data_IF_401426637673
#
_entry.id   IF_401426637673
#
_cell.length_a   1.000
_cell.length_b   1.000
_cell.length_c   1.000
_cell.angle_alpha   90.00
_cell.angle_beta   90.00
_cell.angle_gamma   90.00
#
_symmetry.space_group_name_H-M   'P 1'
#
loop_
_entity.id
_entity.type
_entity.pdbx_description
1 polymer ?
#
# COMPACT_ATOMS: atom_id res chain seq x y z
N UNK A 1 -21.86 23.54 -3.16
CA UNK A 1 -19.79 23.94 -2.73
C UNK A 1 -19.11 23.16 -3.13
N UNK A 2 -18.28 24.33 -4.04
CA UNK A 2 -17.35 23.20 -4.63
C UNK A 2 -16.63 22.83 -4.18
N UNK A 3 -16.18 21.15 -4.37
CA UNK A 3 -15.93 20.22 -3.68
C UNK A 3 -13.51 20.63 -4.15
N UNK A 4 -12.98 20.64 -3.21
CA UNK A 4 -11.57 20.66 -3.10
C UNK A 4 -10.91 19.46 -3.28
N UNK A 5 -10.29 18.72 -3.84
CA UNK A 5 -9.68 17.59 -3.88
C UNK A 5 -8.39 17.81 -3.46
N UNK A 6 -7.93 16.75 -2.41
CA UNK A 6 -6.22 17.00 -1.97
C UNK A 6 -5.71 15.63 -2.48
N UNK A 7 -4.44 15.88 -3.15
CA UNK A 7 -3.42 14.58 -2.88
C UNK A 7 -2.49 14.53 -2.23
N UNK A 8 -2.80 13.18 -1.48
CA UNK A 8 -2.01 12.74 -0.43
C UNK A 8 -0.31 12.59 -0.66
N UNK A 9 0.38 12.86 -0.56
CA UNK A 9 2.28 12.66 -0.47
C UNK A 9 2.85 11.90 0.37
N UNK A 10 2.76 10.42 1.10
CA UNK A 10 3.38 10.52 2.33
C UNK A 10 4.90 9.41 1.55
N UNK A 11 5.79 8.97 2.92
CA UNK A 11 7.14 8.51 2.48
C UNK A 11 7.70 9.31 3.16
N UNK A 12 9.06 8.21 3.88
CA UNK A 12 10.08 8.74 4.36
C UNK A 12 11.39 10.53 3.31
N UNK A 13 11.57 10.87 3.94
CA UNK A 13 12.78 12.03 3.41
C UNK A 13 13.59 11.53 1.85
N UNK A 14 13.55 12.20 1.23
CA UNK A 14 14.14 11.99 -0.08
C UNK A 14 13.48 10.95 -0.40
N UNK A 15 12.63 10.24 -0.03
CA UNK A 15 12.07 9.03 -0.76
C UNK A 15 11.41 9.36 -2.19
N UNK A 16 10.94 10.58 -2.62
CA UNK A 16 10.77 11.53 -4.30
C UNK A 16 9.38 11.66 -4.21
N UNK A 17 8.72 12.37 -2.96
CA UNK A 17 7.32 13.03 -2.96
C UNK A 17 7.67 14.53 -3.78
N UNK A 18 8.73 15.33 -3.45
CA UNK A 18 8.26 16.63 -4.01
C UNK A 18 8.77 16.03 -5.70
N UNK A 19 9.42 15.25 -6.12
CA UNK A 19 9.84 15.14 -7.51
C UNK A 19 8.36 14.79 -8.07
N UNK A 20 8.03 13.98 -8.19
CA UNK A 20 6.38 13.12 -8.14
C UNK A 20 5.46 14.33 -7.98
N UNK A 21 5.62 15.22 -6.94
CA UNK A 21 3.87 16.30 -7.02
C UNK A 21 4.61 17.29 -8.20
N UNK A 22 6.39 17.42 -8.36
CA UNK A 22 6.90 18.45 -9.46
C UNK A 22 6.26 18.10 -11.00
N UNK A 23 6.85 16.76 -11.56
CA UNK A 23 6.28 15.78 -12.03
C UNK A 23 4.44 15.90 -12.29
N UNK A 24 4.19 15.87 -11.46
CA UNK A 24 2.61 15.43 -11.46
C UNK A 24 1.62 16.82 -11.64
N UNK A 25 2.45 18.45 -11.33
CA UNK A 25 2.13 19.43 -11.51
C UNK A 25 2.46 20.15 -12.99
N UNK A 26 3.59 19.35 -13.36
CA UNK A 26 4.30 20.28 -14.46
C UNK A 26 4.20 19.27 -16.07
N UNK A 27 3.99 18.38 -15.94
CA UNK A 27 3.94 17.09 -16.77
C UNK A 27 2.77 16.70 -17.12
N UNK A 28 1.85 16.44 -16.57
CA UNK A 28 0.15 15.96 -16.26
C UNK A 28 -0.95 16.18 -16.29
N UNK A 29 -0.95 17.97 -17.00
CA UNK A 29 -1.93 18.86 -16.98
C UNK A 29 -2.54 19.07 -15.71
N UNK A 30 -2.47 19.24 -14.17
CA UNK A 30 -2.88 19.11 -13.23
C UNK A 30 -3.15 20.71 -13.23
N UNK A 31 -1.25 21.59 -13.70
CA UNK A 31 -1.56 23.35 -13.49
C UNK A 31 -2.93 23.40 -14.49
N UNK A 32 -3.59 22.80 -15.25
CA UNK A 32 -4.69 23.46 -16.00
C UNK A 32 -6.08 23.55 -15.21
N UNK A 33 -5.92 22.95 -14.31
CA UNK A 33 -7.02 22.45 -13.27
C UNK A 33 -7.49 23.74 -12.02
N UNK A 34 -6.68 24.95 -12.43
CA UNK A 34 -7.08 25.98 -11.40
C UNK A 34 -6.14 26.26 -10.64
N UNK A 35 -5.97 26.88 -9.70
CA UNK A 35 -5.02 27.31 -8.50
C UNK A 35 -4.78 26.13 -7.63
N UNK A 36 -3.20 25.80 -7.98
CA UNK A 36 -2.85 24.61 -6.95
C UNK A 36 -1.92 25.50 -5.70
N UNK A 37 -2.19 24.42 -4.35
CA UNK A 37 -1.38 24.52 -3.29
C UNK A 37 -1.07 23.86 -2.45
N UNK A 38 0.76 23.65 -2.77
CA UNK A 38 1.22 22.47 -2.05
C UNK A 38 1.19 23.00 -0.41
N UNK A 39 1.50 22.66 0.18
CA UNK A 39 1.91 22.11 1.40
C UNK A 39 2.79 20.98 1.79
N UNK A 40 3.75 21.54 2.02
CA UNK A 40 4.89 20.77 2.43
C UNK A 40 5.42 20.93 3.88
N UNK A 41 5.95 19.42 4.49
CA UNK A 41 6.42 19.25 5.73
C UNK A 41 7.07 18.92 6.03
N UNK A 42 8.35 18.90 4.90
CA UNK A 42 9.54 18.59 4.88
C UNK A 42 10.69 19.54 3.90
N UNK A 43 11.59 19.62 4.52
CA UNK A 43 12.67 20.36 4.27
C UNK A 43 13.52 19.42 3.55
N UNK A 44 13.48 18.45 1.95
CA UNK A 44 14.32 17.17 1.53
C UNK A 44 15.83 17.98 0.63
N UNK A 45 16.27 17.38 -0.01
CA UNK A 45 16.98 17.26 -1.06
C UNK A 45 16.66 17.96 -2.04
N UNK A 46 15.27 17.95 -2.68
CA UNK A 46 14.69 18.59 -4.11
C UNK A 46 14.02 20.06 -3.26
N UNK A 47 14.49 21.12 -4.06
CA UNK A 47 13.40 22.43 -3.37
C UNK A 47 12.54 22.82 -4.55
N UNK A 48 11.35 23.03 -4.18
CA UNK A 48 10.57 23.94 -5.13
C UNK A 48 11.02 24.77 -5.64
N UNK A 49 10.28 25.74 -6.85
CA UNK A 49 11.17 27.03 -7.66
C UNK A 49 10.14 27.77 -7.48
N UNK A 50 10.04 28.49 -6.62
CA UNK A 50 8.81 29.72 -6.82
C UNK A 50 8.38 30.36 -8.12
N UNK A 51 9.31 30.21 -9.09
CA UNK A 51 9.34 31.21 -10.09
C UNK A 51 8.39 30.55 -10.88
N UNK A 52 8.71 28.79 -11.12
CA UNK A 52 8.43 27.67 -11.57
C UNK A 52 6.82 27.42 -11.09
N UNK A 53 6.53 27.70 -9.58
CA UNK A 53 5.39 26.86 -9.40
C UNK A 53 4.64 28.80 -9.61
N UNK A 54 5.15 29.98 -10.02
CA UNK A 54 3.96 30.97 -10.49
C UNK A 54 3.78 30.49 -11.54
N UNK A 55 4.89 30.38 -12.88
CA UNK A 55 3.41 30.09 -13.89
C UNK A 55 2.95 29.21 -14.15
N UNK A 56 2.59 28.02 -13.26
CA UNK A 56 1.52 27.08 -13.59
C UNK A 56 0.36 27.75 -12.20
N UNK A 57 0.68 28.94 -11.78
CA UNK A 57 -0.48 29.61 -10.54
C UNK A 57 -0.31 28.43 -9.54
N UNK A 58 0.62 27.27 -9.11
CA UNK A 58 0.78 27.12 -7.42
C UNK A 58 1.29 27.45 -6.39
N UNK A 59 0.90 27.89 -5.60
CA UNK A 59 1.56 28.45 -4.17
C UNK A 59 2.64 27.10 -3.28
N UNK A 60 3.09 27.40 -2.81
CA UNK A 60 3.86 27.30 -1.64
C UNK A 60 3.85 27.47 -0.43
N UNK A 61 3.75 27.13 0.51
CA UNK A 61 3.61 26.81 1.67
C UNK A 61 4.08 25.67 2.73
N UNK A 62 5.11 26.38 3.57
CA UNK A 62 6.08 25.03 4.43
C UNK A 62 5.49 25.35 5.85
N UNK A 63 5.49 24.00 6.47
CA UNK A 63 4.95 23.49 7.85
C UNK A 63 6.07 23.01 8.36
N UNK A 64 6.84 24.00 9.58
CA UNK A 64 8.08 23.32 9.65
C UNK A 64 7.84 22.30 10.96
N UNK A 65 7.09 22.42 11.86
CA UNK A 65 6.67 21.89 12.76
C UNK A 65 5.50 21.04 12.99
N UNK A 66 5.10 19.74 13.59
CA UNK A 66 4.19 19.19 13.26
C UNK A 66 3.10 19.53 14.30
N UNK A 67 3.52 19.76 15.26
CA UNK A 67 1.88 21.27 16.20
C UNK A 67 2.00 21.97 15.28
N UNK A 68 2.32 22.73 14.17
CA UNK A 68 1.72 23.98 13.45
C UNK A 68 0.99 23.20 12.17
N UNK A 69 0.77 21.83 12.09
CA UNK A 69 -0.47 21.22 10.97
C UNK A 69 -1.88 21.23 11.86
N UNK A 70 -2.41 22.44 12.17
CA UNK A 70 -3.48 22.47 12.85
C UNK A 70 -5.00 22.91 11.77
N UNK A 71 -6.26 22.82 12.28
CA UNK A 71 -7.29 22.81 11.94
C UNK A 71 -7.26 24.57 11.10
N UNK A 72 -6.94 25.67 12.57
CA UNK A 72 -6.88 26.91 12.51
C UNK A 72 -5.94 26.91 10.75
N UNK A 73 -4.61 26.57 11.13
CA UNK A 73 -3.52 26.52 10.01
C UNK A 73 -4.29 26.69 8.50
N UNK A 74 -4.95 25.12 8.50
CA UNK A 74 -5.73 24.63 7.27
C UNK A 74 -6.58 26.01 6.72
N UNK A 75 -7.49 26.13 7.62
CA UNK A 75 -8.12 27.41 7.17
C UNK A 75 -7.85 28.68 6.76
N UNK A 76 -7.06 29.18 7.63
CA UNK A 76 -5.98 30.23 6.98
C UNK A 76 -5.57 30.00 5.95
N UNK A 77 -4.89 29.49 5.39
CA UNK A 77 -4.37 29.13 4.16
C UNK A 77 -5.36 28.99 2.75
N UNK A 78 -6.39 27.53 3.18
CA UNK A 78 -7.60 27.93 2.71
C UNK A 78 -8.44 29.18 2.08
N UNK A 79 -8.83 30.21 3.03
CA UNK A 79 -8.54 31.52 2.71
C UNK A 79 -7.96 32.20 2.41
N UNK A 80 -7.04 32.22 2.29
CA UNK A 80 -5.48 33.48 1.85
C UNK A 80 -5.35 32.74 0.34
N UNK A 81 -5.58 31.69 -0.19
CA UNK A 81 -4.82 31.39 -1.23
C UNK A 81 -6.19 30.71 -2.23
N UNK A 82 -7.35 30.59 -1.45
CA UNK A 82 -8.68 29.95 -2.63
C UNK A 82 -8.28 28.65 -3.62
N UNK A 83 -7.37 28.02 -3.07
CA UNK A 83 -7.57 26.98 -3.95
C UNK A 83 -8.11 26.08 -4.75
N UNK A 84 -8.07 25.82 -5.85
CA UNK A 84 -8.84 24.78 -6.48
C UNK A 84 -8.32 23.59 -6.06
N UNK A 85 -7.36 23.50 -6.19
CA UNK A 85 -6.60 21.93 -5.49
C UNK A 85 -5.63 22.10 -4.22
N UNK A 86 -5.32 21.04 -3.93
CA UNK A 86 -4.17 21.07 -2.69
C UNK A 86 -2.97 19.44 -2.56
N UNK A 87 -2.24 19.79 -3.02
CA UNK A 87 -0.88 19.16 -2.54
C UNK A 87 -0.39 19.07 -1.20
N UNK A 88 -0.20 17.80 -0.58
CA UNK A 88 0.01 17.58 0.41
C UNK A 88 1.23 16.70 1.02
N UNK A 89 2.45 17.43 0.57
CA UNK A 89 4.06 16.91 1.14
C UNK A 89 4.06 16.38 2.66
N UNK A 90 3.40 15.12 2.97
CA UNK A 90 3.71 15.48 4.42
C UNK A 90 4.91 14.12 4.96
N UNK A 91 5.50 15.04 6.40
CA UNK A 91 6.74 14.43 6.80
C UNK A 91 6.94 13.05 6.99
N UNK A 92 7.69 12.21 6.50
CA UNK A 92 7.44 10.62 6.76
C UNK A 92 8.04 10.73 8.41
N UNK A 93 7.94 11.39 9.29
CA UNK A 93 8.69 11.18 10.29
C UNK A 93 7.88 11.43 11.57
N UNK A 94 6.56 12.41 10.66
CA UNK A 94 5.39 12.50 11.22
C UNK A 94 4.13 11.41 11.83
N UNK A 95 3.85 11.84 13.01
CA UNK A 95 2.31 10.78 13.28
C UNK A 95 1.25 10.67 12.11
N UNK A 96 1.16 9.55 11.22
CA UNK A 96 0.06 9.77 11.16
C UNK A 96 -1.52 10.01 11.03
N UNK A 97 -1.72 9.76 13.09
CA UNK A 97 -2.54 10.55 13.50
C UNK A 97 -2.71 12.12 13.40
N UNK A 98 -1.66 12.87 13.51
CA UNK A 98 -2.08 13.94 13.41
C UNK A 98 -2.57 14.44 11.64
N UNK A 99 -2.50 13.72 10.40
CA UNK A 99 -3.10 13.84 9.62
C UNK A 99 -4.15 13.80 9.35
N UNK A 100 -4.48 12.49 10.25
CA UNK A 100 -6.01 12.11 10.06
C UNK A 100 -6.87 12.09 11.43
N UNK A 101 -6.19 12.82 12.19
CA UNK A 101 -7.27 14.06 13.44
C UNK A 101 -7.60 15.07 13.26
N UNK A 102 -6.10 15.78 12.12
CA UNK A 102 -6.47 17.27 12.05
C UNK A 102 -7.86 17.52 10.70
N UNK A 103 -9.27 18.36 11.57
CA UNK A 103 -10.37 18.38 10.89
C UNK A 103 -9.93 19.21 9.37
N UNK A 104 -9.96 18.50 8.34
CA UNK A 104 -9.61 19.84 7.16
C UNK A 104 -10.75 20.97 6.87
N UNK A 105 -10.45 22.38 6.34
CA UNK A 105 -11.38 23.23 5.62
C UNK A 105 -12.62 22.51 4.68
N UNK A 106 -13.81 22.94 5.18
CA UNK A 106 -14.77 23.03 4.36
C UNK A 106 -14.90 22.82 2.63
N UNK A 107 -14.84 21.89 2.26
CA UNK A 107 -15.25 21.34 0.95
C UNK A 107 -13.71 19.97 0.43
N UNK A 108 -12.64 20.57 1.47
CA UNK A 108 -11.17 19.70 1.42
C UNK A 108 -12.19 17.92 1.30
N UNK A 109 -11.23 17.37 0.19
CA UNK A 109 -11.54 16.20 0.73
C UNK A 109 -10.39 15.16 0.16
N UNK A 110 -9.46 13.88 0.62
CA UNK A 110 -8.51 13.36 -0.02
C UNK A 110 -9.25 12.58 -0.81
N UNK A 111 -8.62 12.93 -2.18
CA UNK A 111 -8.96 11.88 -3.07
C UNK A 111 -8.12 11.12 -3.57
N UNK A 112 -6.83 10.84 -3.46
CA UNK A 112 -5.91 9.93 -3.92
C UNK A 112 -5.01 10.06 -2.80
N UNK A 113 -4.14 9.30 -1.95
CA UNK A 113 -2.88 8.89 -0.84
C UNK A 113 -2.28 8.26 -2.14
N UNK A 114 -0.73 9.15 -2.08
CA UNK A 114 0.12 8.60 -2.64
C UNK A 114 1.29 8.25 -1.64
N UNK A 115 2.24 6.92 -1.48
CA UNK A 115 3.43 6.69 -0.88
C UNK A 115 4.45 6.50 -1.62
N UNK A 116 5.96 7.33 -1.68
CA UNK A 116 6.75 6.91 -2.25
C UNK A 116 7.41 6.47 -1.37
N UNK A 117 8.87 5.20 -2.11
CA UNK A 117 9.50 4.13 -0.93
C UNK A 117 10.62 4.32 -1.93
N UNK A 118 11.97 4.52 -1.49
CA UNK A 118 13.44 4.72 -2.10
C UNK A 118 13.44 3.03 -1.67
N UNK A 119 13.50 2.16 -3.06
CA UNK A 119 13.72 1.03 -3.53
C UNK A 119 14.79 0.36 -2.46
N UNK A 120 16.49 1.02 -2.57
CA UNK A 120 17.61 0.67 -2.38
C UNK A 120 17.46 0.98 -0.88
N UNK A 121 16.46 1.56 0.07
CA UNK A 121 16.62 1.35 1.24
C UNK A 121 15.62 1.12 2.17
N UNK A 122 14.25 0.61 1.55
CA UNK A 122 13.40 -0.11 1.77
C UNK A 122 13.54 -1.34 2.99
N UNK A 123 14.80 -2.02 2.46
CA UNK A 123 14.97 -3.41 3.07
C UNK A 123 15.37 -2.77 4.86
N UNK A 124 16.23 -1.70 4.81
CA UNK A 124 16.71 -1.23 5.56
C UNK A 124 15.82 -0.74 6.56
N UNK A 125 14.53 -0.02 5.64
CA UNK A 125 13.61 0.16 7.07
C UNK A 125 12.77 -0.68 7.09
N UNK A 126 12.29 -1.50 6.74
CA UNK A 126 11.49 -2.43 7.10
C UNK A 126 12.44 -2.99 8.55
N UNK A 127 13.58 -3.41 8.68
CA UNK A 127 14.46 -4.14 9.98
C UNK A 127 14.32 -2.74 10.99
N UNK A 128 14.96 -1.31 10.61
CA UNK A 128 15.52 -0.51 11.75
C UNK A 128 13.70 0.02 12.38
N UNK A 129 12.72 0.66 11.27
CA UNK A 129 11.66 1.33 11.61
C UNK A 129 10.31 0.82 10.83
N UNK A 130 10.45 -0.57 11.18
CA UNK A 130 9.05 -0.99 10.42
C UNK A 130 8.03 -0.42 10.72
N UNK A 131 7.59 -0.19 11.97
CA UNK A 131 6.11 0.83 12.29
C UNK A 131 5.84 1.84 11.76
N UNK A 132 7.00 2.63 11.46
CA UNK A 132 7.39 4.11 10.89
C UNK A 132 7.07 3.65 9.50
N UNK A 133 7.71 3.29 8.57
CA UNK A 133 7.63 3.07 7.02
C UNK A 133 6.07 2.03 6.87
N UNK A 134 5.55 1.09 7.49
CA UNK A 134 4.45 1.05 7.36
C UNK A 134 3.11 1.72 7.37
N UNK A 135 3.09 2.52 8.48
CA UNK A 135 1.92 3.24 9.10
C UNK A 135 1.78 4.37 7.75
N UNK A 136 3.55 4.63 7.22
CA UNK A 136 2.86 5.97 5.79
C UNK A 136 2.33 4.80 4.56
N UNK A 137 2.20 3.55 4.66
CA UNK A 137 1.75 2.84 3.42
C UNK A 137 0.48 2.54 3.66
N UNK A 138 -0.07 2.48 4.63
CA UNK A 138 -1.15 1.37 5.39
C UNK A 138 -2.35 2.31 4.49
N UNK A 139 -2.66 3.48 4.21
CA UNK A 139 -3.40 4.04 3.53
C UNK A 139 -3.40 4.47 1.93
N UNK A 140 -2.05 4.14 1.54
CA UNK A 140 -2.02 4.62 0.60
C UNK A 140 -2.57 4.19 -0.62
N UNK A 141 -3.37 4.69 -1.45
CA UNK A 141 -4.05 4.20 -2.66
C UNK A 141 -3.30 3.59 -3.60
N UNK A 142 -2.03 3.76 -4.05
CA UNK A 142 -1.06 3.80 -4.60
C UNK A 142 0.45 3.83 -3.89
N UNK A 143 1.03 3.08 -3.99
CA UNK A 143 2.46 2.71 -3.07
C UNK A 143 3.71 2.42 -4.44
N UNK A 144 4.85 3.82 -4.76
CA UNK A 144 5.43 3.72 -5.72
C UNK A 144 6.96 3.62 -4.96
N UNK A 145 7.00 2.66 -5.75
CA UNK A 145 8.99 1.62 -5.04
C UNK A 145 9.57 2.45 -6.53
N UNK A 146 10.30 3.62 -6.19
CA UNK A 146 11.54 4.18 -7.20
C UNK A 146 12.74 3.77 -7.06
N UNK A 147 13.86 3.98 -7.87
CA UNK A 147 14.98 3.70 -8.24
C UNK A 147 15.35 2.11 -8.03
N UNK A 148 14.01 1.48 -8.56
CA UNK A 148 14.35 -0.53 -8.58
C UNK A 148 15.30 -0.46 -9.76
N UNK A 149 15.78 -1.65 -9.12
CA UNK A 149 17.07 -2.05 -10.36
C UNK A 149 16.77 -3.72 -10.02
N UNK A 150 17.70 -3.95 -10.79
CA UNK A 150 17.94 -5.72 -11.22
C UNK A 150 17.61 -6.99 -9.91
N UNK A 151 17.98 -5.79 -8.58
CA UNK A 151 18.59 -6.99 -7.75
C UNK A 151 16.72 -6.68 -7.08
N UNK A 152 15.99 -5.79 -7.03
CA UNK A 152 14.51 -5.22 -6.49
C UNK A 152 14.36 -6.49 -6.28
N UNK A 153 13.63 -7.29 -5.21
CA UNK A 153 12.63 -8.07 -4.86
C UNK A 153 11.16 -7.44 -4.84
N UNK A 154 10.39 -6.94 -5.60
CA UNK A 154 9.70 -6.59 -6.08
C UNK A 154 8.23 -7.75 -5.23
N UNK A 155 8.40 -9.18 -5.39
CA UNK A 155 7.67 -9.90 -4.82
C UNK A 155 7.75 -9.84 -2.62
N UNK A 156 8.54 -9.40 -2.23
CA UNK A 156 8.93 -9.45 -0.66
C UNK A 156 8.50 -8.11 -0.73
N UNK A 157 8.33 -7.12 -1.61
CA UNK A 157 8.17 -5.52 -1.37
C UNK A 157 6.66 -5.82 -0.97
N UNK A 158 6.40 -6.22 -2.39
CA UNK A 158 4.80 -6.24 -2.58
C UNK A 158 4.31 -7.13 -0.83
N UNK A 159 4.87 -8.62 -1.27
CA UNK A 159 3.98 -8.99 0.21
C UNK A 159 4.14 -8.13 1.99
N UNK A 160 4.96 -7.26 1.96
CA UNK A 160 5.00 -6.46 2.80
C UNK A 160 3.85 -5.36 2.96
N UNK A 161 3.69 -4.74 2.16
CA UNK A 161 2.64 -3.54 2.00
C UNK A 161 0.93 -4.50 1.71
N UNK A 162 0.97 -5.76 0.90
CA UNK A 162 -0.38 -6.25 0.60
C UNK A 162 -0.83 -7.06 2.30
N UNK A 163 0.01 -7.14 3.12
CA UNK A 163 -0.45 -7.69 4.01
C UNK A 163 -0.91 -6.61 5.28
N UNK A 164 -0.79 -5.75 4.95
CA UNK A 164 -1.20 -4.86 5.75
C UNK A 164 -2.88 -3.81 5.31
N UNK A 165 -1.98 -3.49 3.65
CA UNK A 165 -2.93 -2.57 2.67
C UNK A 165 -3.33 -3.22 1.36
N UNK A 166 -4.11 -4.57 1.54
CA UNK A 166 -4.26 -4.90 0.26
C UNK A 166 -4.64 -4.24 -0.77
N UNK A 167 -5.54 -3.29 -0.49
CA UNK A 167 -6.11 -1.96 -2.08
C UNK A 167 -5.33 -1.65 -2.53
N UNK A 168 -4.11 -1.35 -2.07
CA UNK A 168 -2.78 -0.36 -2.35
C UNK A 168 -2.31 -1.34 -3.91
N UNK A 169 -2.60 0.00 -4.92
CA UNK A 169 -1.77 -0.25 -6.17
C UNK A 169 -0.34 -0.21 -5.79
N UNK A 170 0.55 -1.14 -6.35
CA UNK A 170 2.26 -1.32 -6.33
C UNK A 170 2.69 -0.47 -7.66
N UNK A 171 3.44 0.29 -7.99
CA UNK A 171 4.01 0.84 -9.08
C UNK A 171 5.82 0.43 -8.43
N UNK A 172 6.52 0.09 -9.30
CA UNK A 172 7.55 0.04 -9.19
C UNK A 172 8.64 0.02 -10.40
N UNK A 173 9.54 1.78 -10.46
CA UNK A 173 9.97 2.80 -11.31
C UNK A 173 11.66 2.73 -10.94
N UNK A 174 12.17 2.48 -12.36
CA UNK A 174 13.78 2.41 -12.36
C UNK A 174 14.13 4.07 -11.98
N UNK A 175 15.28 3.86 -11.89
CA UNK A 175 16.11 5.12 -11.58
C UNK A 175 16.00 6.52 -12.48
N UNK A 176 16.03 5.90 -14.26
CA UNK A 176 15.51 7.00 -14.82
C UNK A 176 13.66 6.91 -15.54
N UNK A 177 13.03 6.44 -14.25
CA UNK A 177 11.88 6.77 -14.61
C UNK A 177 10.88 6.03 -15.61
N UNK A 178 11.52 4.77 -15.94
CA UNK A 178 10.71 3.75 -16.56
C UNK A 178 9.82 2.79 -15.61
N UNK A 179 8.93 2.47 -15.99
CA UNK A 179 8.29 1.23 -14.97
C UNK A 179 9.14 -0.05 -15.14
N UNK A 180 8.92 -0.65 -14.21
CA UNK A 180 10.03 -1.71 -14.01
C UNK A 180 8.69 -3.08 -14.45
N UNK A 181 8.34 -3.82 -15.35
CA UNK A 181 7.32 -4.60 -15.99
C UNK A 181 8.06 -5.50 -15.62
N UNK A 182 8.86 -5.99 -15.17
CA UNK A 182 9.76 -7.45 -14.89
C UNK A 182 8.19 -8.29 -13.99
N UNK A 183 7.83 -9.30 -14.23
CA UNK A 183 7.12 -10.08 -13.52
C UNK A 183 7.85 -10.66 -11.79
N UNK A 184 6.87 -10.85 -11.31
CA UNK A 184 7.31 -11.44 -10.02
C UNK A 184 8.08 -12.75 -9.70
N UNK A 185 8.68 -12.63 -9.60
CA UNK A 185 9.59 -14.35 -9.33
C UNK A 185 8.49 -15.00 -7.87
N UNK A 186 8.16 -16.37 -8.08
CA UNK A 186 7.58 -16.67 -6.83
C UNK A 186 8.52 -17.55 -6.52
N UNK A 187 9.10 -18.26 -5.41
CA UNK A 187 9.20 -18.77 -4.78
C UNK A 187 9.38 -20.59 -5.25
N UNK A 188 7.98 -20.90 -5.66
CA UNK A 188 7.79 -22.30 -5.85
C UNK A 188 6.85 -21.94 -7.63
N UNK A 189 7.33 -23.15 -8.12
CA UNK A 189 6.82 -23.24 -9.32
C UNK A 189 5.36 -23.79 -9.72
N UNK A 190 4.56 -22.71 -10.35
CA UNK A 190 3.61 -22.71 -10.98
C UNK A 190 3.05 -23.79 -12.13
N UNK A 191 4.21 -24.02 -13.11
CA UNK A 191 4.06 -24.15 -13.87
C UNK A 191 3.57 -25.73 -14.64
N UNK A 192 2.90 -26.68 -13.17
CA UNK A 192 2.69 -27.81 -13.46
C UNK A 192 1.07 -27.64 -12.84
N UNK A 193 0.18 -28.73 -12.68
CA UNK A 193 -0.94 -29.12 -12.46
C UNK A 193 -1.13 -28.78 -11.29
N UNK A 194 -0.01 -29.49 -10.37
CA UNK A 194 -0.55 -30.32 -9.01
C UNK A 194 1.21 -29.44 -8.26
N UNK A 195 0.60 -28.70 -7.04
CA UNK A 195 1.74 -27.47 -6.54
C UNK A 195 2.02 -28.65 -5.51
N UNK A 196 2.91 -28.60 -5.06
CA UNK A 196 3.36 -28.51 -3.31
C UNK A 196 3.25 -27.22 -2.41
N UNK A 197 3.01 -26.87 -1.53
CA UNK A 197 3.20 -25.69 -0.93
C UNK A 197 4.07 -25.93 0.30
N UNK A 198 5.14 -25.31 0.53
CA UNK A 198 5.93 -25.82 1.61
C UNK A 198 5.46 -24.71 2.54
N UNK A 199 5.82 -24.80 4.19
CA UNK A 199 5.39 -24.23 5.31
C UNK A 199 5.39 -22.29 5.23
N UNK A 200 6.84 -22.41 4.43
CA UNK A 200 7.77 -21.15 4.09
C UNK A 200 6.93 -20.24 3.03
N UNK A 201 6.45 -21.10 1.64
CA UNK A 201 5.64 -20.35 0.50
C UNK A 201 4.18 -20.33 1.15
N UNK A 202 3.58 -20.88 2.34
CA UNK A 202 2.34 -20.87 2.16
C UNK A 202 1.39 -19.36 2.42
N UNK A 203 2.45 -17.89 3.11
CA UNK A 203 1.71 -16.99 3.07
C UNK A 203 2.14 -16.20 1.25
N UNK A 204 3.10 -16.74 0.95
CA UNK A 204 3.41 -16.23 -0.30
C UNK A 204 1.87 -16.48 -1.56
N UNK A 205 2.37 -17.49 -1.69
CA UNK A 205 0.88 -18.13 -2.25
C UNK A 205 -0.52 -18.06 -2.34
N UNK A 206 -0.56 -18.21 -0.86
CA UNK A 206 -2.25 -17.35 0.37
C UNK A 206 -2.55 -15.91 -0.69
N UNK A 207 -1.35 -15.15 -0.66
CA UNK A 207 -1.51 -13.70 -1.26
C UNK A 207 -1.37 -13.48 -2.67
N UNK A 208 -0.75 -14.48 -3.29
CA UNK A 208 -0.56 -14.64 -4.63
C UNK A 208 -2.18 -14.86 -5.45
N UNK A 209 -2.83 -15.85 -4.40
CA UNK A 209 -3.72 -16.50 -4.84
C UNK A 209 -4.97 -15.43 -4.96
N UNK A 210 -4.52 -14.09 -4.05
CA UNK A 210 -5.85 -13.47 -3.76
C UNK A 210 -5.89 -12.05 -4.77
N UNK A 211 -4.64 -11.70 -5.33
CA UNK A 211 -4.03 -11.53 -6.22
C UNK A 211 -4.56 -11.68 -8.10
N UNK A 212 -3.49 -13.20 -7.94
CA UNK A 212 -3.56 -13.21 -9.30
C UNK A 212 -4.49 -14.54 -9.45
N UNK A 213 -5.84 -14.96 -9.02
CA UNK A 213 -6.89 -15.88 -8.59
C UNK A 213 -6.66 -16.98 -10.54
N UNK A 214 -6.67 -16.30 -11.08
CA UNK A 214 -6.49 -16.89 -12.39
C UNK A 214 -5.38 -17.87 -12.73
N UNK A 215 -4.13 -17.47 -12.34
CA UNK A 215 -2.97 -18.39 -12.37
C UNK A 215 -3.03 -19.65 -11.63
N UNK A 216 -3.68 -19.93 -10.73
CA UNK A 216 -4.08 -21.15 -9.77
C UNK A 216 -5.35 -21.47 -10.61
N UNK A 217 -6.37 -21.42 -10.89
CA UNK A 217 -7.61 -22.20 -11.78
C UNK A 217 -7.53 -23.67 -12.22
N UNK A 218 -8.27 -24.34 -11.16
CA UNK A 218 -7.85 -25.69 -11.55
C UNK A 218 -6.97 -26.23 -11.24
N UNK A 219 -6.03 -25.75 -10.53
CA UNK A 219 -4.83 -26.40 -10.74
C UNK A 219 -5.03 -26.98 -9.00
N UNK A 220 -4.84 -28.32 -9.00
CA UNK A 220 -4.25 -29.30 -7.33
C UNK A 220 -3.46 -28.70 -6.67
N UNK A 221 -3.81 -28.26 -5.23
CA UNK A 221 -3.06 -27.52 -4.42
C UNK A 221 -2.72 -28.48 -3.03
N UNK A 222 -1.42 -28.98 -2.85
CA UNK A 222 -1.13 -29.38 -1.54
C UNK A 222 -0.43 -28.77 -0.42
N UNK A 223 -1.12 -28.75 1.00
CA UNK A 223 -0.48 -28.01 1.79
C UNK A 223 -0.51 -28.07 3.07
N UNK A 224 -0.01 -27.99 4.03
CA UNK A 224 -0.10 -28.36 5.82
C UNK A 224 -1.09 -27.11 6.27
N UNK A 225 -2.09 -27.49 6.86
CA UNK A 225 -3.08 -26.23 7.43
C UNK A 225 -3.26 -27.30 8.92
N UNK A 226 -4.00 -25.53 9.56
CA UNK A 226 -4.84 -25.76 10.82
C UNK A 226 -6.50 -25.47 10.45
N UNK A 227 -6.93 -26.20 10.65
CA UNK A 227 -8.56 -26.29 10.75
C UNK A 227 -9.29 -25.23 11.62
N UNK A 228 -9.64 -24.29 10.71
CA UNK A 228 -10.69 -23.48 11.40
C UNK A 228 -11.98 -23.11 11.04
N UNK A 229 -13.09 -23.39 12.20
CA UNK A 229 -13.80 -23.88 11.38
C UNK A 229 -15.04 -23.37 12.75
N UNK A 230 -15.66 -21.70 12.10
CA UNK A 230 -16.47 -21.13 12.79
C UNK A 230 -18.09 -21.85 12.71
N UNK A 231 -18.49 -21.37 13.68
CA UNK A 231 -19.89 -21.87 14.05
C UNK A 231 -20.89 -21.80 13.42
N UNK A 232 -20.71 -20.73 12.17
CA UNK A 232 -21.45 -20.45 10.99
C UNK A 232 -21.49 -20.95 9.88
N UNK A 233 -20.35 -21.82 9.62
CA UNK A 233 -20.43 -22.34 8.29
C UNK A 233 -21.32 -23.57 7.87
N UNK A 234 -21.90 -23.36 6.46
CA UNK A 234 -22.54 -24.43 5.95
C UNK A 234 -22.12 -26.24 5.94
N UNK A 235 -22.68 -27.04 5.96
CA UNK A 235 -22.30 -28.43 6.12
C UNK A 235 -21.78 -28.38 4.68
N UNK A 236 -20.54 -29.33 4.70
CA UNK A 236 -19.48 -29.68 3.99
C UNK A 236 -18.56 -28.38 3.64
N UNK A 237 -18.38 -27.21 4.14
CA UNK A 237 -17.33 -26.66 4.31
C UNK A 237 -16.82 -26.44 5.48
N UNK A 238 -14.78 -26.29 5.60
CA UNK A 238 -14.36 -25.98 6.45
C UNK A 238 -13.23 -25.23 5.84
N UNK A 239 -12.56 -24.46 6.64
CA UNK A 239 -11.75 -23.55 6.39
C UNK A 239 -9.90 -23.94 6.64
N UNK A 240 -9.14 -24.48 5.79
CA UNK A 240 -8.28 -25.05 6.16
C UNK A 240 -7.07 -23.53 6.26
N UNK A 241 -6.25 -23.47 6.85
CA UNK A 241 -5.83 -22.51 6.70
C UNK A 241 -4.41 -22.44 7.97
N UNK A 242 -4.10 -21.10 7.86
CA UNK A 242 -2.64 -20.59 8.97
C UNK A 242 -3.04 -19.40 9.67
N UNK A 243 -2.39 -19.19 11.09
CA UNK A 243 -2.36 -17.69 11.50
C UNK A 243 -0.88 -17.22 11.23
N UNK A 244 -0.85 -16.14 10.65
CA UNK A 244 0.24 -15.44 10.47
C UNK A 244 0.30 -13.90 10.94
N UNK A 245 1.57 -13.42 11.30
CA UNK A 245 2.07 -12.36 11.90
C UNK A 245 1.74 -11.44 10.67
N UNK A 246 1.43 -10.13 10.42
CA UNK A 246 1.18 -8.95 9.66
C UNK A 246 2.29 -8.17 9.53
N UNK A 247 2.18 -7.43 10.76
CA UNK A 247 3.09 -6.23 11.30
C UNK A 247 3.62 -6.26 12.80
N UNK A 248 3.15 -6.58 13.73
CA UNK A 248 3.55 -6.96 15.17
C UNK A 248 3.09 -8.35 15.66
N UNK A 249 3.42 -8.62 17.10
CA UNK A 249 3.01 -9.58 17.74
C UNK A 249 1.52 -9.98 17.90
N UNK A 250 0.78 -8.39 18.10
CA UNK A 250 -0.77 -8.27 18.44
C UNK A 250 -1.73 -8.64 17.18
N UNK A 251 -1.19 -8.36 15.82
CA UNK A 251 -2.03 -8.25 14.53
C UNK A 251 -1.47 -9.87 13.99
N UNK A 252 -2.27 -10.49 14.48
CA UNK A 252 -2.23 -11.91 13.89
C UNK A 252 -3.46 -12.11 13.46
N UNK A 253 -3.74 -12.70 12.31
CA UNK A 253 -4.68 -13.04 11.14
C UNK A 253 -4.67 -14.05 10.84
N UNK A 254 -5.62 -14.89 10.78
CA UNK A 254 -5.93 -16.67 9.90
C UNK A 254 -6.13 -16.28 8.44
N UNK A 255 -5.40 -16.64 8.21
CA UNK A 255 -5.22 -17.01 6.33
C UNK A 255 -5.88 -18.11 5.82
N UNK A 256 -6.70 -18.09 5.00
CA UNK A 256 -7.46 -19.80 4.55
C UNK A 256 -8.46 -19.21 3.68
N UNK A 257 -8.75 -20.18 3.02
CA UNK A 257 -9.44 -20.68 2.01
C UNK A 257 -10.77 -21.08 2.51
N UNK A 258 -11.97 -21.10 1.53
CA UNK A 258 -13.17 -22.05 2.14
C UNK A 258 -13.07 -23.08 1.50
N UNK A 259 -12.98 -24.68 1.79
CA UNK A 259 -12.72 -25.64 1.33
C UNK A 259 -13.67 -26.37 1.42
N UNK A 260 -14.39 -27.29 0.28
CA UNK A 260 -14.99 -28.41 -0.01
C UNK A 260 -14.79 -29.59 0.06
N UNK A 261 -15.45 -30.33 1.19
CA UNK A 261 -15.15 -31.33 1.81
C UNK A 261 -16.49 -32.35 1.93
N UNK A 262 -16.51 -33.68 1.54
CA UNK A 262 -17.85 -34.64 1.72
C UNK A 262 -17.17 -35.14 3.36
N UNK A 263 -16.08 -35.46 3.70
CA UNK A 263 -15.68 -36.30 5.00
C UNK A 263 -15.57 -34.65 6.21
N UNK A 264 -16.13 -33.80 5.59
CA UNK A 264 -15.55 -32.29 6.31
C UNK A 264 -15.91 -32.11 7.73
N UNK A 265 -16.79 -33.12 8.80
CA UNK A 265 -16.97 -33.60 9.61
C UNK A 265 -15.89 -33.98 10.70
N UNK A 266 -14.82 -34.74 10.02
CA UNK A 266 -14.01 -35.42 10.74
C UNK A 266 -12.91 -34.90 10.95
N UNK A 267 -12.92 -33.08 10.60
CA UNK A 267 -12.27 -32.12 10.82
C UNK A 267 -12.00 -31.34 12.28
N UNK A 268 -11.41 -31.86 12.89
CA UNK A 268 -12.05 -30.97 14.31
C UNK A 268 -11.04 -29.10 14.67
N UNK A 269 -11.51 -28.37 14.44
CA UNK A 269 -10.89 -26.94 14.63
C UNK A 269 -9.75 -27.30 15.17
N UNK A 270 -8.68 -26.02 14.97
CA UNK A 270 -6.86 -26.41 15.74
C UNK A 270 -6.47 -27.75 15.51
N UNK A 271 -6.84 -28.59 14.34
CA UNK A 271 -6.31 -30.01 14.00
C UNK A 271 -5.64 -29.55 12.83
N UNK A 272 -4.01 -29.79 12.80
CA UNK A 272 -2.95 -29.70 11.70
C UNK A 272 -3.50 -31.24 10.65
N UNK A 273 -3.87 -30.60 9.55
CA UNK A 273 -4.65 -31.50 8.30
C UNK A 273 -3.39 -31.38 7.08
N UNK A 274 -3.13 -32.23 6.42
CA UNK A 274 -2.22 -31.85 4.97
C UNK A 274 -4.03 -32.10 3.98
N UNK A 275 -3.85 -30.88 3.24
CA UNK A 275 -4.71 -30.59 2.45
C UNK A 275 -4.52 -30.97 1.05
N UNK A 276 -5.31 -31.33 0.33
CA UNK A 276 -4.95 -31.39 -1.47
C UNK A 276 -5.86 -31.17 -1.85
N UNK A 277 -6.24 -30.04 -2.63
CA UNK A 277 -7.33 -29.60 -2.97
C UNK A 277 -7.49 -29.23 -4.30
N UNK A 278 -8.41 -29.11 -5.45
CA UNK A 278 -8.23 -28.32 -6.69
C UNK A 278 -9.05 -26.61 -5.94
N UNK A 279 -8.06 -25.51 -6.43
CA UNK A 279 -8.12 -24.10 -6.54
C UNK A 279 -9.69 -23.49 -7.62
N UNK A 280 -10.35 -23.33 -7.04
CA UNK A 280 -11.38 -22.85 -7.97
C UNK A 280 -12.10 -21.37 -7.58
N UNK A 281 -11.39 -20.35 -8.55
CA UNK A 281 -12.11 -19.06 -7.89
C UNK A 281 -13.56 -18.95 -8.59
N UNK A 282 -14.47 -18.53 -8.01
CA UNK A 282 -15.94 -17.29 -8.06
C UNK A 282 -16.02 -16.15 -7.50
N UNK A 283 -16.37 -15.69 -8.72
CA UNK A 283 -16.71 -13.98 -8.71
C UNK A 283 -17.97 -14.12 -7.63
#
# INVERSE_FOLDING_TARGET
MQEIPIYLFTGFMDSGKTTLIKETLLENGFADQGKSLIICCEDGEVEYDEAELKKINASLVMVENEEDFTADFLNAINMKYLPDQVFIEYNGTWGMDTLTETELPRGWMVVQSLATVDATTFDMYLVNMRTMIMEQLFQADVVIFNRCDDSTDKGKYRRNVKALNRKAQLVYERADGSLDEREEELPFDISGDELEITDADYAIWYMDCLDNPKKYEGKKVSFLALVYNPDKLKKGIFVPGRFAMTCCADDVQYMGFLCKADDWSEFKAKQYVTVTARFEYKF
#
